data_IF_377434292588
#
_entry.id   IF_377434292588
#
_cell.length_a   1.000
_cell.length_b   1.000
_cell.length_c   1.000
_cell.angle_alpha   90.00
_cell.angle_beta   90.00
_cell.angle_gamma   90.00
#
_symmetry.space_group_name_H-M   'P 1'
#
loop_
_entity.id
_entity.type
_entity.pdbx_description
1 polymer ?
#
# COMPACT_ATOMS: atom_id res chain seq x y z
N UNK A 1 -30.20 7.95 6.98
CA UNK A 1 -30.19 6.15 7.41
C UNK A 1 -29.09 5.57 7.73
N UNK A 2 -28.99 4.92 9.04
CA UNK A 2 -27.34 4.28 9.32
C UNK A 2 -27.35 3.30 7.71
N UNK A 3 -28.27 2.62 7.10
CA UNK A 3 -27.90 2.10 5.96
C UNK A 3 -26.88 2.66 5.31
N UNK A 4 -27.19 4.26 4.80
CA UNK A 4 -26.26 5.38 4.02
C UNK A 4 -25.22 5.19 4.83
N UNK A 5 -24.65 5.43 5.55
CA UNK A 5 -23.48 5.63 6.66
C UNK A 5 -22.39 4.65 6.41
N UNK A 6 -22.95 3.01 6.61
CA UNK A 6 -22.44 2.07 6.35
C UNK A 6 -22.14 1.55 5.15
N UNK A 7 -22.65 1.82 4.27
CA UNK A 7 -22.57 1.51 2.37
C UNK A 7 -21.67 2.57 2.37
N UNK A 8 -21.53 3.67 2.28
CA UNK A 8 -20.60 4.51 2.18
C UNK A 8 -18.98 4.40 2.81
N UNK A 9 -19.31 3.86 4.11
CA UNK A 9 -17.71 3.32 4.54
C UNK A 9 -17.40 2.08 4.26
N UNK A 10 -18.50 0.86 4.03
CA UNK A 10 -17.99 -0.24 2.83
C UNK A 10 -16.97 0.15 1.76
N UNK A 11 -17.61 0.93 1.16
CA UNK A 11 -17.41 1.38 -0.17
C UNK A 11 -15.72 2.04 -0.22
N UNK A 12 -15.46 2.95 0.81
CA UNK A 12 -14.49 3.20 1.09
C UNK A 12 -13.43 2.46 1.50
N UNK A 13 -13.90 1.17 2.33
CA UNK A 13 -12.68 0.34 2.62
C UNK A 13 -12.29 -0.81 1.22
N UNK A 14 -14.00 -0.69 0.63
CA UNK A 14 -12.89 -1.65 -0.77
C UNK A 14 -12.20 -0.58 -1.71
N UNK A 15 -12.47 0.34 -1.67
CA UNK A 15 -11.82 0.83 -2.34
C UNK A 15 -10.50 1.71 -1.54
N UNK A 16 -10.10 1.70 -0.99
CA UNK A 16 -8.51 1.66 -0.07
C UNK A 16 -8.40 0.07 -0.35
N UNK A 17 -8.84 -0.93 -0.26
CA UNK A 17 -8.18 -2.55 -0.33
C UNK A 17 -7.66 -2.48 -2.30
N UNK A 18 -8.28 -2.01 -3.31
CA UNK A 18 -8.41 -1.69 -4.24
C UNK A 18 -6.94 -1.19 -4.98
N UNK A 19 -7.29 -0.15 -3.89
CA UNK A 19 -6.00 0.80 -4.60
C UNK A 19 -4.71 0.39 -3.96
N UNK A 20 -5.17 -0.36 -2.53
CA UNK A 20 -3.83 -1.05 -2.59
C UNK A 20 -2.94 -2.02 -3.34
N UNK A 21 -3.95 -3.31 -3.51
CA UNK A 21 -3.88 -3.95 -4.98
C UNK A 21 -2.60 -3.65 -6.00
N UNK A 22 -3.59 -2.12 -6.27
CA UNK A 22 -3.31 -1.66 -7.80
C UNK A 22 -1.75 -1.29 -7.16
N UNK A 23 -1.40 -0.23 -6.30
CA UNK A 23 0.08 -0.21 -5.88
C UNK A 23 1.13 -1.10 -5.65
N UNK A 24 0.81 -2.10 -4.87
CA UNK A 24 1.23 -3.30 -4.91
C UNK A 24 1.94 -3.86 -6.21
N UNK A 25 0.86 -3.66 -7.09
CA UNK A 25 1.19 -4.23 -8.61
C UNK A 25 2.42 -3.39 -8.95
N UNK A 26 2.25 -2.01 -9.14
CA UNK A 26 2.74 -0.51 -9.50
C UNK A 26 3.98 -1.01 -9.22
N UNK A 27 4.20 -1.28 -7.70
CA UNK A 27 5.30 -1.21 -6.93
C UNK A 27 6.51 -2.37 -7.28
N UNK A 28 6.00 -3.62 -7.72
CA UNK A 28 6.34 -4.67 -8.28
C UNK A 28 7.00 -4.49 -9.97
N UNK A 29 5.81 -3.91 -10.75
CA UNK A 29 6.36 -3.71 -11.97
C UNK A 29 7.76 -2.50 -12.05
N UNK A 30 7.52 -1.56 -11.47
CA UNK A 30 8.29 -0.25 -11.31
C UNK A 30 9.75 -1.11 -10.78
N UNK A 31 9.50 -1.54 -9.71
CA UNK A 31 10.71 -2.82 -9.21
C UNK A 31 11.47 -3.06 -10.46
N UNK A 32 11.15 -3.83 -10.81
CA UNK A 32 11.75 -5.15 -11.34
C UNK A 32 12.31 -4.01 -12.81
N UNK A 33 11.55 -3.02 -12.87
CA UNK A 33 12.41 -1.91 -14.34
C UNK A 33 13.46 -0.98 -13.77
N UNK A 34 13.14 -1.14 -12.45
CA UNK A 34 14.65 -0.90 -11.76
C UNK A 34 15.76 -1.55 -11.82
N UNK A 35 15.30 -2.61 -11.63
CA UNK A 35 15.94 -4.08 -11.78
C UNK A 35 16.64 -4.45 -12.98
N UNK A 36 16.06 -4.28 -13.93
CA UNK A 36 16.59 -4.40 -15.10
C UNK A 36 17.55 -3.05 -15.53
N UNK A 37 17.02 -2.05 -15.67
CA UNK A 37 17.99 -1.02 -15.46
C UNK A 37 19.47 -0.72 -14.70
N UNK A 38 18.95 -0.98 -13.70
CA UNK A 38 20.61 -1.45 -12.89
C UNK A 38 20.89 -2.55 -13.23
N UNK A 39 20.82 -3.98 -14.04
CA UNK A 39 21.41 -5.46 -14.42
C UNK A 39 21.09 -5.79 -12.78
N UNK A 40 20.12 -5.64 -12.15
CA UNK A 40 20.36 -6.58 -10.81
C UNK A 40 19.13 -7.14 -10.65
N UNK A 41 18.59 -7.98 -11.96
CA UNK A 41 17.36 -8.93 -11.98
C UNK A 41 17.52 -10.33 -11.82
N UNK A 42 17.12 -10.72 -10.34
CA UNK A 42 17.46 -11.69 -10.45
C UNK A 42 15.96 -12.69 -9.92
N UNK A 43 15.81 -14.26 -9.73
CA UNK A 43 14.44 -14.77 -9.50
C UNK A 43 14.68 -15.21 -7.81
N UNK A 44 15.69 -14.56 -7.06
CA UNK A 44 15.52 -14.95 -5.85
C UNK A 44 15.17 -12.98 -5.17
N UNK A 45 15.88 -12.04 -5.65
CA UNK A 45 14.92 -10.73 -5.72
C UNK A 45 13.95 -10.96 -5.71
N UNK A 46 13.31 -11.14 -7.14
CA UNK A 46 11.59 -11.49 -7.43
C UNK A 46 11.00 -12.40 -6.40
N UNK A 47 11.38 -12.88 -5.86
CA UNK A 47 10.44 -13.67 -5.53
C UNK A 47 10.39 -13.40 -3.65
N UNK A 48 11.30 -12.77 -3.74
CA UNK A 48 11.18 -12.38 -2.09
C UNK A 48 10.79 -10.66 -2.07
N UNK A 49 10.42 -9.98 -3.10
CA UNK A 49 9.43 -9.11 -3.37
C UNK A 49 8.15 -9.61 -3.68
N UNK A 50 7.74 -10.64 -4.24
CA UNK A 50 6.20 -10.80 -3.82
C UNK A 50 6.30 -11.45 -2.69
N UNK A 51 6.90 -11.98 -1.88
CA UNK A 51 6.62 -13.11 -0.67
C UNK A 51 6.35 -11.38 0.51
N UNK A 52 6.96 -10.64 0.62
CA UNK A 52 6.47 -9.29 1.23
C UNK A 52 4.94 -8.76 0.89
N UNK A 53 4.82 -9.10 -0.45
CA UNK A 53 3.96 -8.35 -0.91
C UNK A 53 2.61 -9.06 -0.50
N UNK A 54 2.89 -10.58 -0.93
CA UNK A 54 1.78 -11.61 0.18
C UNK A 54 1.82 -11.58 1.69
N UNK A 55 2.55 -11.03 2.40
CA UNK A 55 2.36 -11.00 3.61
C UNK A 55 2.22 -9.46 4.31
N UNK A 56 1.89 -8.52 3.34
CA UNK A 56 0.69 -7.44 3.51
C UNK A 56 -0.69 -8.11 3.17
N UNK A 57 -1.02 -8.81 2.24
CA UNK A 57 -2.24 -9.22 2.76
C UNK A 57 -2.81 -10.02 4.05
N UNK A 58 -1.46 -10.84 4.73
CA UNK A 58 -1.74 -11.88 5.29
C UNK A 58 -1.87 -10.46 6.83
N UNK A 59 -1.46 -9.58 6.35
CA UNK A 59 -1.20 -8.75 7.76
C UNK A 59 -2.70 -7.90 7.91
N UNK A 60 -3.32 -7.72 6.81
CA UNK A 60 -4.36 -7.19 6.67
C UNK A 60 -5.81 -8.12 7.39
N UNK A 61 -5.34 -9.05 6.89
CA UNK A 61 -6.34 -10.22 7.19
C UNK A 61 -6.27 -10.18 8.80
N UNK A 62 -4.91 -10.40 9.45
CA UNK A 62 -5.07 -10.10 10.98
C UNK A 62 -5.66 -8.82 11.07
N UNK A 63 -5.24 -8.03 11.00
CA UNK A 63 -5.80 -6.57 11.95
C UNK A 63 -7.63 -6.78 11.49
N UNK A 64 -8.11 -7.11 10.06
CA UNK A 64 -9.89 -7.67 9.72
C UNK A 64 -10.25 -8.79 10.92
N UNK A 65 -9.42 -9.73 11.70
CA UNK A 65 -9.74 -10.55 12.24
C UNK A 65 -10.04 -10.25 13.95
N UNK A 66 -8.90 -9.25 14.24
CA UNK A 66 -8.52 -8.78 15.25
C UNK A 66 -9.69 -7.67 15.45
N UNK A 67 -10.43 -6.79 14.28
CA UNK A 67 -11.77 -5.79 14.49
C UNK A 67 -12.61 -6.82 14.57
N UNK A 68 -12.75 -7.63 14.23
CA UNK A 68 -14.17 -8.58 13.91
C UNK A 68 -14.37 -9.55 15.08
N UNK A 69 -13.25 -9.89 15.79
CA UNK A 69 -13.59 -10.72 16.93
C UNK A 69 -12.61 -10.34 17.99
N UNK A 70 -11.45 -9.53 18.05
CA UNK A 70 -10.68 -9.18 19.54
C UNK A 70 -11.19 -8.00 19.84
N UNK A 71 -11.11 -6.89 18.80
CA UNK A 71 -11.66 -5.52 19.56
C UNK A 71 -12.88 -4.92 18.90
N UNK A 72 -14.27 -5.14 19.31
CA UNK A 72 -15.43 -4.63 19.24
C UNK A 72 -15.01 -2.83 18.71
N UNK A 73 -14.29 -2.96 17.25
CA UNK A 73 -14.33 -1.74 16.55
C UNK A 73 -14.75 -1.43 14.80
N UNK A 74 -15.25 -0.60 14.94
CA UNK A 74 -15.46 -0.41 13.53
C UNK A 74 -14.51 -0.62 12.12
N UNK A 75 -13.43 -1.96 11.84
CA UNK A 75 -12.78 -2.02 11.04
C UNK A 75 -12.00 -1.11 11.31
N UNK A 76 -11.49 -0.52 12.23
CA UNK A 76 -10.68 0.84 12.57
C UNK A 76 -9.02 0.15 12.40
N UNK A 77 -8.74 -1.38 12.57
CA UNK A 77 -7.33 -1.67 12.73
C UNK A 77 -6.81 -2.18 11.14
N UNK A 78 -8.29 -2.65 10.69
CA UNK A 78 -7.96 -2.70 9.11
C UNK A 78 -7.83 -1.81 8.24
N UNK A 79 -8.49 -1.00 8.48
CA UNK A 79 -8.16 0.60 7.75
C UNK A 79 -7.19 1.09 7.92
N UNK A 80 -6.46 1.34 8.98
CA UNK A 80 -5.37 2.31 9.54
C UNK A 80 -4.22 1.52 8.67
N UNK A 81 -4.04 -0.23 8.94
CA UNK A 81 -3.18 -0.88 8.80
C UNK A 81 -3.08 -1.14 6.67
N UNK A 82 -4.57 -0.64 6.06
CA UNK A 82 -4.65 -0.88 4.98
C UNK A 82 -4.13 0.44 4.32
N UNK A 83 -4.20 1.79 4.89
CA UNK A 83 -3.57 2.72 4.39
C UNK A 83 -2.26 3.23 5.00
N UNK A 84 -1.56 2.53 5.48
CA UNK A 84 -0.09 2.06 6.26
C UNK A 84 0.29 1.23 5.29
N UNK A 85 0.32 0.57 4.79
CA UNK A 85 0.76 0.14 4.06
C UNK A 85 0.78 0.14 2.05
N UNK A 86 -0.55 0.86 2.01
CA UNK A 86 -0.90 1.79 0.62
C UNK A 86 0.14 2.67 0.77
N UNK A 87 0.88 3.70 1.91
CA UNK A 87 1.32 4.71 1.89
C UNK A 87 2.91 4.45 1.68
N UNK A 88 2.92 3.30 1.88
CA UNK A 88 4.49 2.70 1.79
C UNK A 88 4.59 2.00 0.82
N UNK A 89 3.70 1.18 -0.15
CA UNK A 89 3.97 0.99 -1.34
C UNK A 89 4.18 2.12 -2.29
N UNK A 90 2.95 3.32 -2.09
CA UNK A 90 3.16 4.71 -2.57
C UNK A 90 4.46 5.51 -2.77
N UNK A 91 5.34 5.21 -1.82
CA UNK A 91 6.25 5.95 -1.44
C UNK A 91 7.26 5.08 -2.26
N UNK A 92 7.52 3.53 -2.34
CA UNK A 92 8.03 2.91 -3.14
C UNK A 92 8.10 3.27 -4.78
N UNK A 93 6.83 3.11 -5.04
CA UNK A 93 6.55 3.82 -6.38
C UNK A 93 7.04 4.67 -6.75
N UNK A 94 6.88 5.93 -6.43
CA UNK A 94 7.85 7.12 -6.44
C UNK A 94 9.21 7.22 -6.28
N UNK A 95 10.09 6.47 -5.31
CA UNK A 95 11.63 5.95 -5.33
C UNK A 95 11.79 5.22 -6.71
N UNK A 96 10.70 4.54 -6.96
CA UNK A 96 11.62 3.76 -7.85
C UNK A 96 11.25 4.62 -9.15
N UNK A 97 10.24 5.40 -9.81
CA UNK A 97 10.08 6.31 -10.82
C UNK A 97 10.97 7.03 -11.09
N UNK A 98 11.50 7.39 -9.73
CA UNK A 98 12.65 8.59 -9.81
C UNK A 98 14.19 7.82 -10.04
N UNK A 99 14.27 6.32 -9.64
CA UNK A 99 15.63 5.86 -10.16
C UNK A 99 15.69 5.25 -11.63
N UNK A 100 14.13 5.43 -11.73
CA UNK A 100 14.39 5.17 -13.18
C UNK A 100 14.46 6.43 -14.23
N UNK A 101 14.01 7.44 -13.69
CA UNK A 101 15.01 9.05 -14.17
C UNK A 101 13.89 9.86 -14.66
N UNK A 102 12.34 9.53 -13.87
CA UNK A 102 11.56 10.07 -14.47
C UNK A 102 11.09 11.37 -13.58
N UNK A 103 10.83 12.51 -13.67
CA UNK A 103 10.93 14.00 -12.65
C UNK A 103 9.02 13.79 -11.97
N UNK A 104 8.96 13.59 -11.04
CA UNK A 104 7.81 13.60 -10.07
C UNK A 104 6.96 15.48 -10.40
N UNK A 105 5.71 15.95 -11.09
CA UNK A 105 5.27 16.86 -10.67
C UNK A 105 5.27 17.07 -9.59
N UNK A 106 5.04 18.24 -9.04
CA UNK A 106 4.69 18.99 -7.82
C UNK A 106 3.70 18.26 -7.22
N UNK A 107 2.40 18.43 -8.00
CA UNK A 107 0.88 17.70 -7.28
C UNK A 107 1.45 15.87 -6.76
N UNK A 108 2.30 14.98 -7.32
CA UNK A 108 2.73 13.99 -6.86
C UNK A 108 3.74 14.29 -6.01
N UNK A 109 4.61 15.08 -5.84
CA UNK A 109 5.43 15.50 -4.52
C UNK A 109 4.60 15.72 -3.20
N UNK A 110 3.83 16.28 -3.97
CA UNK A 110 2.82 16.24 -2.30
C UNK A 110 2.15 14.94 -1.38
N UNK A 111 1.91 14.48 -2.94
CA UNK A 111 1.46 13.29 -2.56
C UNK A 111 2.28 12.13 -1.78
N UNK A 112 3.74 12.40 -2.02
CA UNK A 112 4.85 12.13 -1.64
C UNK A 112 4.64 11.94 -0.47
N UNK A 113 5.11 13.14 -0.03
CA UNK A 113 5.33 13.60 1.40
C UNK A 113 3.63 13.22 2.33
N UNK A 114 2.89 13.09 1.44
CA UNK A 114 1.36 13.27 2.58
C UNK A 114 1.68 11.66 3.01
N UNK A 115 1.89 10.47 1.81
CA UNK A 115 2.34 9.19 2.63
C UNK A 115 3.53 9.13 3.80
N UNK A 116 4.57 9.56 3.22
CA UNK A 116 5.51 9.68 4.23
C UNK A 116 4.86 10.39 5.55
N UNK A 117 3.91 11.04 5.94
CA UNK A 117 3.73 11.16 7.02
C UNK A 117 2.81 9.90 7.51
N UNK A 118 1.72 10.01 6.51
CA UNK A 118 1.41 8.50 7.64
C UNK A 118 1.74 7.65 7.79
N UNK A 119 2.94 6.88 7.03
CA UNK A 119 3.63 6.07 7.74
C UNK A 119 4.14 6.35 8.73
N UNK A 120 5.10 7.62 9.21
CA UNK A 120 5.71 7.90 10.46
C UNK A 120 4.81 8.26 11.64
N UNK A 121 3.62 8.93 11.26
CA UNK A 121 2.45 8.71 12.41
C UNK A 121 2.06 7.29 12.79
N UNK A 122 2.14 6.06 12.22
CA UNK A 122 1.93 4.50 12.43
C UNK A 122 2.39 3.77 12.63
N UNK A 123 3.85 4.20 12.26
CA UNK A 123 5.65 3.75 13.28
C UNK A 123 5.36 4.45 14.68
#
# INVERSE_FOLDING_TARGET
>A
TPSNSSAASDVYKRQLLYALVIFVILDYITGVCVAVQTKKLSSNIGAKGIAKKVAIFLMISVAHVADQYLVESTDVLRSVTTLFYLSNEGISIFENVCKIGLPLPGQLKNLLEKFKDIKNQAE
#
